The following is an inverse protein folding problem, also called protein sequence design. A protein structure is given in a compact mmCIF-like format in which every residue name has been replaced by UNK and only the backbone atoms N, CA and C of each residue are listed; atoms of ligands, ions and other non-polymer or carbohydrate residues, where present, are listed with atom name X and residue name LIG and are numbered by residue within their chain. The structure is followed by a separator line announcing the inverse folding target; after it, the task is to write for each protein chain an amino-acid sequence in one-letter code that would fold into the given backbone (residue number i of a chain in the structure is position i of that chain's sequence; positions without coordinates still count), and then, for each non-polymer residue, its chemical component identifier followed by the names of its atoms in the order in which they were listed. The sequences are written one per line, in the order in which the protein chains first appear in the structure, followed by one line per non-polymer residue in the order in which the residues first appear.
data_IF_682451344221
#
_entry.id   IF_682451344221
#
_cell.length_a   1.000
_cell.length_b   1.000
_cell.length_c   1.000
_cell.angle_alpha   90.00
_cell.angle_beta   90.00
_cell.angle_gamma   90.00
#
_symmetry.space_group_name_H-M   'P 1'
#
loop_
_entity.id
_entity.type
_entity.pdbx_description
1 polymer ?
#
# COMPACT_ATOMS: atom_id res chain seq x y z
N UNK A 1 3.37 6.05 12.02
CA UNK A 1 3.70 5.48 11.02
C UNK A 1 4.71 6.09 9.77
N UNK A 2 3.99 7.60 9.35
CA UNK A 2 5.06 8.48 8.06
C UNK A 2 6.11 8.91 8.75
N UNK A 3 6.72 9.24 10.04
CA UNK A 3 7.78 9.43 10.30
C UNK A 3 8.52 8.50 10.20
N UNK A 4 8.22 7.46 11.05
CA UNK A 4 9.23 5.94 10.41
C UNK A 4 9.49 5.52 9.19
N UNK A 5 8.32 5.98 8.72
CA UNK A 5 8.81 5.75 6.80
C UNK A 5 9.82 7.05 6.55
N UNK A 6 9.68 8.25 6.83
CA UNK A 6 11.10 8.75 6.41
C UNK A 6 12.10 8.59 6.91
N UNK A 7 12.36 7.76 7.72
CA UNK A 7 13.93 7.30 8.41
C UNK A 7 14.03 5.83 7.46
N UNK A 8 13.19 5.39 6.68
CA UNK A 8 13.37 4.22 5.76
C UNK A 8 14.43 5.27 4.65
N UNK A 9 15.33 4.64 4.05
CA UNK A 9 16.18 5.07 2.98
C UNK A 9 15.18 5.29 1.88
N UNK A 10 15.60 6.95 1.34
CA UNK A 10 14.98 7.38 0.21
C UNK A 10 14.63 6.36 -0.76
N UNK A 11 15.09 5.26 -1.65
CA UNK A 11 15.08 4.48 -2.45
C UNK A 11 14.15 3.08 -1.92
N UNK A 12 13.96 2.59 -0.90
CA UNK A 12 13.58 1.82 -0.18
C UNK A 12 11.78 2.28 0.03
N UNK A 13 12.07 3.72 0.71
CA UNK A 13 10.33 4.64 0.46
C UNK A 13 9.67 4.37 -1.16
N UNK A 14 10.68 4.42 -1.47
CA UNK A 14 9.72 4.70 -3.11
C UNK A 14 9.79 3.15 -3.37
N UNK A 15 10.33 2.33 -3.54
CA UNK A 15 9.88 0.66 -3.64
C UNK A 15 8.85 0.50 -3.07
N UNK A 16 8.74 0.83 -1.72
CA UNK A 16 7.25 0.59 -0.50
C UNK A 16 6.22 1.13 -1.50
N UNK A 17 6.38 2.72 -1.76
CA UNK A 17 5.38 3.82 -1.97
C UNK A 17 4.93 2.43 -3.49
N UNK A 18 5.40 2.51 -4.46
CA UNK A 18 5.37 1.75 -5.37
C UNK A 18 4.18 0.47 -5.38
N UNK A 19 5.18 -0.05 -4.85
CA UNK A 19 4.68 -1.87 -4.74
C UNK A 19 3.04 -1.85 -4.18
N UNK A 20 2.96 -0.54 -2.76
CA UNK A 20 1.85 -0.64 -2.49
C UNK A 20 0.37 0.29 -2.87
N UNK A 21 1.12 0.98 -4.11
CA UNK A 21 0.36 1.66 -4.78
C UNK A 21 -0.13 1.21 -5.55
N UNK A 22 0.67 -0.03 -6.60
CA UNK A 22 0.21 -0.76 -7.31
C UNK A 22 -0.54 -2.13 -6.70
N UNK A 23 -0.78 -2.45 -5.37
CA UNK A 23 -0.94 -3.69 -4.47
C UNK A 23 -2.80 -3.07 -4.67
N UNK A 24 -3.15 -1.65 -4.50
CA UNK A 24 -4.07 -1.02 -4.64
C UNK A 24 -4.80 -1.08 -5.95
N UNK A 25 -4.19 -0.90 -6.94
CA UNK A 25 -4.55 -1.12 -8.14
C UNK A 25 -5.03 -2.59 -8.47
N UNK A 26 -4.33 -3.49 -8.30
CA UNK A 26 -4.65 -4.77 -8.33
C UNK A 26 -6.04 -5.26 -7.36
N UNK A 27 -6.25 -4.58 -6.48
CA UNK A 27 -7.20 -4.80 -5.26
C UNK A 27 -8.98 -3.82 -6.13
N UNK A 28 -8.14 -3.02 -6.86
CA UNK A 28 -9.71 -2.51 -7.82
C UNK A 28 -10.12 -2.97 -9.07
N UNK A 29 -9.78 -4.69 -9.42
CA UNK A 29 -10.02 -5.49 -10.24
C UNK A 29 -9.84 -6.47 -9.41
N UNK A 30 -10.59 -6.60 -7.96
CA UNK A 30 -10.95 -8.18 -7.65
C UNK A 30 -12.09 -8.26 -7.70
N UNK A 31 -12.80 -7.94 -8.61
CA UNK A 31 -14.17 -8.73 -8.71
C UNK A 31 -13.53 -9.76 -10.15
N UNK A 32 -12.39 -8.94 -10.91
CA UNK A 32 -11.78 -10.60 -11.67
C UNK A 32 -10.88 -11.09 -11.44
N UNK A 33 -9.60 -10.89 -10.41
CA UNK A 33 -8.74 -11.43 -9.90
C UNK A 33 -8.99 -12.16 -9.00
N UNK A 34 -10.01 -11.53 -7.85
CA UNK A 34 -9.98 -12.33 -6.82
C UNK A 34 -9.78 -11.73 -5.49
N UNK A 35 -8.57 -11.40 -6.10
CA UNK A 35 -7.28 -10.30 -4.66
C UNK A 35 -7.85 -9.38 -4.08
N UNK A 36 -8.41 -10.00 -2.80
CA UNK A 36 -8.81 -8.53 -2.14
C UNK A 36 -7.48 -8.67 -0.89
N UNK A 37 -7.72 -6.95 -0.21
CA UNK A 37 -6.53 -6.69 0.94
C UNK A 37 -6.39 -7.85 1.92
N UNK A 38 -7.41 -8.86 1.88
CA UNK A 38 -6.92 -10.26 3.18
C UNK A 38 -5.93 -10.90 2.26
N UNK A 39 -6.18 -10.87 0.53
CA UNK A 39 -5.04 -12.38 0.34
C UNK A 39 -3.84 -11.98 -0.05
N UNK A 40 -4.01 -10.49 -0.34
CA UNK A 40 -2.62 -9.98 -0.64
C UNK A 40 -1.80 -9.40 0.48
N UNK A 41 -2.35 -9.71 1.40
CA UNK A 41 -1.54 -9.32 2.92
C UNK A 41 -1.22 -10.29 3.52
N UNK A 42 -1.86 -11.43 2.97
CA UNK A 42 -1.39 -12.70 3.42
C UNK A 42 -0.11 -13.18 2.71
N UNK A 43 0.18 -12.74 1.69
CA UNK A 43 1.46 -13.41 0.60
C UNK A 43 2.69 -12.45 0.51
N UNK A 44 1.97 -10.94 1.20
CA UNK A 44 2.98 -9.74 1.19
C UNK A 44 3.63 -10.23 2.58
N UNK A 45 3.31 -10.88 3.68
CA UNK A 45 3.54 -10.59 4.67
C UNK A 45 4.82 -11.22 4.55
N UNK A 46 5.30 -12.37 4.13
CA UNK A 46 6.07 -13.54 3.87
C UNK A 46 7.22 -12.59 2.96
N UNK A 47 7.07 -11.70 2.41
CA UNK A 47 7.70 -11.25 1.17
C UNK A 47 8.66 -10.15 1.88
N UNK A 48 8.23 -9.29 2.76
CA UNK A 48 8.17 -8.31 3.46
C UNK A 48 9.14 -8.72 5.03
N UNK A 49 8.20 -9.99 5.03
CA UNK A 49 8.78 -10.36 7.06
C UNK A 49 8.63 -9.49 7.89
N UNK A 50 7.13 -8.98 7.83
CA UNK A 50 6.29 -8.23 8.50
C UNK A 50 4.66 -9.19 8.81
N UNK A 51 4.26 -8.60 10.16
CA UNK A 51 3.17 -9.04 10.53
C UNK A 51 1.48 -8.77 9.15
N UNK A 52 0.62 -9.73 9.00
CA UNK A 52 -0.21 -9.37 7.85
C UNK A 52 -1.16 -8.38 8.22
N UNK A 53 -1.05 -8.03 9.78
CA UNK A 53 -1.67 -6.66 10.34
C UNK A 53 -1.22 -5.54 9.87
N UNK A 54 -0.07 -5.21 9.89
CA UNK A 54 1.03 -4.37 9.74
C UNK A 54 0.59 -4.44 7.48
N UNK A 55 1.08 -5.20 6.63
CA UNK A 55 0.61 -5.60 5.34
C UNK A 55 -0.49 -5.00 5.21
N UNK A 56 -1.97 -5.60 6.06
CA UNK A 56 -2.99 -4.86 5.33
C UNK A 56 -3.41 -3.35 5.87
N UNK A 57 -2.49 -2.80 6.66
CA UNK A 57 -2.61 -1.45 7.38
C UNK A 57 -2.02 -0.47 6.21
N UNK A 58 -0.81 -0.79 5.51
CA UNK A 58 0.06 -0.43 4.99
C UNK A 58 -0.70 -0.28 3.57
N UNK A 59 -1.72 -1.13 2.92
CA UNK A 59 -2.45 -1.29 1.92
C UNK A 59 -3.36 -0.31 1.91
N UNK A 60 -4.07 -0.60 2.83
CA UNK A 60 -5.24 0.55 3.38
C UNK A 60 -5.36 2.18 3.40
N UNK A 61 -3.54 2.41 4.22
CA UNK A 61 -3.42 3.67 4.30
C UNK A 61 -2.32 4.02 2.88
N UNK A 62 -2.04 3.59 1.93
CA UNK A 62 -0.90 3.69 0.60
C UNK A 62 -1.64 4.71 0.27
N UNK A 63 -2.39 5.25 -0.24
CA UNK A 63 -3.34 6.46 -0.93
C UNK A 63 -4.48 6.34 -0.81
N UNK A 64 -5.06 7.54 -1.28
CA UNK A 64 -6.61 7.45 -1.67
C UNK A 64 -7.18 6.18 -2.66
N UNK A 65 -6.56 5.80 -3.21
CA UNK A 65 -7.40 4.20 -4.35
C UNK A 65 -8.51 3.84 -3.92
N UNK A 66 -8.51 3.20 -2.51
CA UNK A 66 -9.34 2.45 -2.11
C UNK A 66 -10.46 3.17 -2.04
N UNK A 67 -10.63 4.31 -1.23
CA UNK A 67 -11.26 4.73 -0.62
C UNK A 67 -12.14 5.86 -1.49
N UNK A 68 -13.22 6.35 -1.94
CA UNK A 68 -13.59 7.39 -2.81
C UNK A 68 -14.58 8.53 -2.37
N UNK A 69 -14.63 8.39 -0.30
CA UNK A 69 -15.13 9.42 0.00
C UNK A 69 -14.52 9.85 1.22
N UNK A 70 -12.98 9.43 1.39
CA UNK A 70 -11.96 9.80 2.44
C UNK A 70 -11.73 11.02 2.58
N UNK A 71 -11.78 12.16 3.71
CA UNK A 71 -11.26 13.36 3.44
C UNK A 71 -9.62 13.19 3.22
N UNK A 72 -9.41 13.61 2.20
CA UNK A 72 -8.24 13.75 1.55
C UNK A 72 -6.48 14.09 1.94
N UNK A 73 -5.96 13.45 3.39
CA UNK A 73 -4.91 14.19 3.98
C UNK A 73 -4.56 13.17 4.68
N UNK A 74 -3.45 12.78 4.39
CA UNK A 74 -2.42 11.96 5.49
C UNK A 74 -2.14 10.27 4.75
N UNK A 75 -2.68 10.03 3.05
CA UNK A 75 -2.11 8.47 2.96
C UNK A 75 -0.49 8.64 2.94
N UNK A 76 -0.08 7.16 3.82
CA UNK A 76 1.66 7.02 3.90
C UNK A 76 2.36 7.34 2.31
N UNK A 77 2.05 7.23 1.34
CA UNK A 77 2.54 7.31 0.09
C UNK A 77 1.93 8.97 -0.64
N UNK A 78 1.47 9.31 -0.05
CA UNK A 78 0.75 10.61 -0.93
C UNK A 78 1.89 11.50 -1.73
N UNK A 79 2.99 11.68 -1.58
CA UNK A 79 4.05 11.90 -2.44
C UNK A 79 4.77 11.38 -3.43
N UNK A 80 4.39 9.37 -3.42
CA UNK A 80 4.51 8.62 -4.69
C UNK A 80 3.70 9.36 -5.69
N UNK A 81 4.31 8.98 -6.61
CA UNK A 81 3.54 8.90 -7.74
C UNK A 81 4.28 8.11 -9.36
N UNK A 82 3.85 7.11 -9.54
CA UNK A 82 3.74 5.95 -10.83
C UNK A 82 3.58 6.64 -11.96
N UNK A 83 4.83 6.96 -12.20
CA UNK A 83 4.63 7.57 -13.45
C UNK A 83 4.53 6.33 -14.69
N UNK A 84 3.70 6.92 -15.99
CA UNK A 84 3.45 5.71 -16.77
C UNK A 84 4.61 5.69 -17.87
#
# INVERSE_FOLDING_TARGET
MKEKLRRVGRAQYHLLGYMFLHVQNVIKMESENKMGIHALGLLFQTVLDISRQLVCYMIVNASGRLCKDAAKTGYLFDDVTIVP
#
